data_IF_723464729468
#
_entry.id   IF_723464729468
#
_cell.length_a   1.000
_cell.length_b   1.000
_cell.length_c   1.000
_cell.angle_alpha   90.00
_cell.angle_beta   90.00
_cell.angle_gamma   90.00
#
_symmetry.space_group_name_H-M   'P 1'
#
loop_
_entity.id
_entity.type
_entity.pdbx_description
1 polymer ?
#
# COMPACT_ATOMS: atom_id res chain seq x y z
N UNK A 1 10.17 -12.22 1.77
CA UNK A 1 10.49 -11.05 1.18
C UNK A 1 9.46 -10.19 2.54
N UNK A 2 10.42 -9.14 3.14
CA UNK A 2 9.77 -8.98 4.32
C UNK A 2 8.91 -7.56 3.38
N UNK A 3 7.80 -7.14 4.44
CA UNK A 3 7.29 -6.08 4.15
C UNK A 3 7.54 -5.03 5.35
N UNK A 4 8.17 -3.94 4.83
CA UNK A 4 8.89 -2.93 5.80
C UNK A 4 7.74 -1.96 6.82
N UNK A 5 7.52 -2.29 8.39
CA UNK A 5 6.97 -1.57 9.04
C UNK A 5 7.59 -0.45 9.61
N UNK A 6 7.26 0.51 9.70
CA UNK A 6 7.54 1.88 10.93
C UNK A 6 6.85 2.02 12.08
N UNK A 7 7.47 1.52 13.15
CA UNK A 7 6.68 1.82 14.68
C UNK A 7 6.48 3.24 14.68
N UNK A 8 4.98 3.31 14.32
CA UNK A 8 4.78 4.92 14.93
C UNK A 8 4.10 5.28 16.33
N UNK A 9 4.24 4.63 16.93
CA UNK A 9 4.15 4.75 19.09
C UNK A 9 5.63 3.66 19.59
N UNK A 10 6.04 4.53 20.52
CA UNK A 10 7.33 3.41 21.28
C UNK A 10 6.45 2.05 22.19
N UNK A 11 6.58 1.00 21.71
CA UNK A 11 6.16 -0.07 22.05
C UNK A 11 6.80 -1.31 22.58
N UNK A 12 6.60 -2.55 23.58
CA UNK A 12 7.68 -3.15 23.43
C UNK A 12 7.15 -4.83 22.97
N UNK A 13 7.81 -5.06 22.28
CA UNK A 13 7.36 -5.90 21.12
C UNK A 13 6.92 -7.31 21.91
N UNK A 14 5.14 -7.67 21.19
CA UNK A 14 4.81 -8.48 21.70
C UNK A 14 4.29 -9.93 20.85
N UNK A 15 4.29 -10.87 21.33
CA UNK A 15 4.01 -12.23 20.06
C UNK A 15 2.45 -12.19 19.25
N UNK A 16 1.88 -11.23 19.97
CA UNK A 16 0.22 -10.86 19.60
C UNK A 16 0.17 -10.03 18.11
N UNK A 17 1.13 -9.38 18.47
CA UNK A 17 0.69 -7.91 17.89
C UNK A 17 0.92 -8.70 15.57
N UNK A 18 -0.13 -8.79 15.86
CA UNK A 18 -0.20 -8.94 14.10
C UNK A 18 -0.21 -7.50 13.52
N UNK A 19 0.27 -7.27 12.69
CA UNK A 19 0.44 -5.55 11.61
C UNK A 19 -0.93 -5.26 11.15
N UNK A 20 -2.16 -6.62 11.46
CA UNK A 20 -3.20 -6.61 11.13
C UNK A 20 -4.69 -5.85 12.45
N UNK A 21 -3.72 -6.10 13.71
CA UNK A 21 -4.25 -6.13 14.38
C UNK A 21 -4.09 -4.75 15.80
N UNK A 22 -2.98 -4.43 15.10
CA UNK A 22 -2.16 -2.82 15.79
C UNK A 22 -1.37 -2.03 15.25
N UNK A 23 -2.57 -2.01 14.31
CA UNK A 23 -2.32 -0.74 13.65
C UNK A 23 -2.09 0.68 13.79
N UNK A 24 -1.91 0.69 14.54
CA UNK A 24 -1.72 2.35 15.66
C UNK A 24 -0.65 2.13 16.21
N UNK A 25 0.42 0.95 16.17
CA UNK A 25 1.68 0.73 16.38
C UNK A 25 2.68 0.75 15.55
N UNK A 26 2.42 0.40 14.03
CA UNK A 26 3.26 0.15 12.72
C UNK A 26 2.29 0.27 11.74
N UNK A 27 2.88 1.22 10.68
CA UNK A 27 2.45 1.67 9.84
C UNK A 27 3.55 1.11 8.02
N UNK A 28 2.57 1.02 7.12
CA UNK A 28 3.67 -0.13 5.73
C UNK A 28 4.09 1.14 5.45
N UNK A 29 5.18 0.98 5.26
CA UNK A 29 6.32 2.02 4.46
C UNK A 29 6.42 1.47 3.19
N UNK A 30 6.88 -0.07 2.67
CA UNK A 30 6.71 0.10 1.52
C UNK A 30 5.49 -1.39 0.82
N UNK A 31 5.24 -0.75 -0.27
CA UNK A 31 4.16 -1.78 -1.49
C UNK A 31 5.84 -2.65 -1.36
N UNK A 32 5.55 -4.44 -1.60
CA UNK A 32 6.11 -4.99 -2.53
C UNK A 32 6.67 -4.84 -3.67
N UNK A 33 7.38 -4.58 -4.59
CA UNK A 33 8.06 -4.04 -5.70
C UNK A 33 8.05 -5.88 -6.52
N UNK A 34 6.90 -5.33 -7.88
CA UNK A 34 7.39 -6.49 -8.50
C UNK A 34 8.47 -6.55 -9.49
N UNK A 35 9.25 -7.52 -10.13
CA UNK A 35 10.23 -7.85 -11.11
C UNK A 35 10.38 -6.60 -12.49
N UNK A 36 8.75 -6.25 -12.74
CA UNK A 36 8.42 -4.60 -13.43
C UNK A 36 8.58 -3.63 -13.24
N UNK A 37 9.08 -3.48 -12.12
CA UNK A 37 8.83 -2.06 -11.49
C UNK A 37 7.66 -1.35 -10.94
N UNK A 38 6.67 -2.10 -11.53
CA UNK A 38 5.21 -2.07 -10.83
C UNK A 38 5.18 -2.45 -9.19
N UNK A 39 4.29 -1.64 -8.79
CA UNK A 39 4.79 -2.37 -6.62
C UNK A 39 3.20 -2.97 -6.67
N UNK A 40 2.77 -3.97 -5.60
CA UNK A 40 1.52 -4.25 -5.38
C UNK A 40 0.71 -3.09 -4.74
N UNK A 41 -0.74 -2.97 -5.60
CA UNK A 41 -1.49 -2.46 -4.26
C UNK A 41 -1.70 -2.67 -3.05
N UNK A 42 -1.39 -1.75 -2.10
CA UNK A 42 -1.25 -1.92 -0.82
C UNK A 42 -2.01 -0.88 0.12
N UNK A 43 -2.98 -1.23 1.09
CA UNK A 43 -3.59 0.18 1.67
C UNK A 43 -2.47 0.83 2.50
N UNK A 44 -2.71 2.10 2.99
CA UNK A 44 -1.77 3.19 3.20
C UNK A 44 -0.71 3.53 3.11
N UNK A 45 -0.44 3.32 1.92
CA UNK A 45 0.69 3.54 1.25
C UNK A 45 0.56 4.98 0.52
N UNK A 46 1.36 5.96 0.19
CA UNK A 46 1.07 7.22 -0.42
C UNK A 46 1.90 6.92 -1.89
N UNK A 47 0.94 7.00 -2.95
CA UNK A 47 1.26 7.18 -3.80
C UNK A 47 1.16 8.27 -4.77
N UNK A 48 2.76 8.31 -5.64
CA UNK A 48 2.63 9.64 -6.67
C UNK A 48 2.22 9.61 -7.65
N UNK A 49 1.80 10.58 -8.58
CA UNK A 49 1.47 10.29 -10.19
C UNK A 49 2.46 9.64 -10.74
N UNK A 50 1.76 8.92 -11.78
CA UNK A 50 2.71 7.95 -12.50
C UNK A 50 2.52 6.69 -12.22
N UNK A 51 2.52 6.44 -10.44
CA UNK A 51 2.76 5.35 -10.07
C UNK A 51 2.20 4.20 -10.09
N UNK A 52 2.91 3.03 -10.69
CA UNK A 52 2.26 1.90 -10.96
C UNK A 52 1.98 1.11 -9.91
N UNK A 53 0.93 0.73 -9.86
CA UNK A 53 0.27 -0.60 -9.37
C UNK A 53 -0.14 -1.88 -9.36
N UNK A 54 -0.23 -2.92 -9.36
CA UNK A 54 -0.81 -4.19 -9.31
C UNK A 54 -2.23 -4.72 -8.37
N UNK A 55 -2.53 -5.01 -8.94
CA UNK A 55 -3.78 -5.19 -8.50
C UNK A 55 -4.92 -6.30 -8.98
N UNK A 56 -5.11 -7.38 -8.51
CA UNK A 56 -6.01 -8.31 -9.30
C UNK A 56 -5.59 -8.95 -11.11
N UNK A 57 -4.30 -8.93 -11.25
CA UNK A 57 -3.83 -9.48 -11.97
C UNK A 57 -3.60 -8.16 -12.85
N UNK A 58 -3.75 -7.10 -12.82
CA UNK A 58 -3.98 -6.22 -13.93
C UNK A 58 -3.07 -4.78 -13.31
N UNK A 59 -2.43 -4.14 -14.59
CA UNK A 59 -1.82 -2.59 -13.88
C UNK A 59 -2.65 -1.67 -13.81
N UNK A 60 -2.53 -0.59 -13.11
CA UNK A 60 -3.22 0.70 -12.55
C UNK A 60 -1.75 1.76 -12.44
N UNK A 61 -2.22 2.84 -12.98
CA UNK A 61 -1.78 3.76 -12.24
C UNK A 61 -2.49 5.05 -12.02
N UNK A 62 -1.35 5.51 -10.86
CA UNK A 62 -2.11 6.85 -9.93
C UNK A 62 -2.23 7.99 -10.95
N UNK A 63 -3.04 8.38 -11.24
CA UNK A 63 -2.93 9.72 -11.88
C UNK A 63 -3.41 10.69 -10.54
N UNK A 64 -3.80 10.83 -9.60
CA UNK A 64 -4.21 11.92 -8.33
C UNK A 64 -2.97 10.97 -7.35
N UNK A 65 -1.99 12.23 -7.01
CA UNK A 65 -1.29 11.89 -5.11
C UNK A 65 -2.05 11.83 -4.30
N UNK A 66 -2.48 10.69 -3.75
CA UNK A 66 -2.94 10.37 -2.55
C UNK A 66 -2.11 9.56 -1.51
N UNK A 67 -3.11 8.69 -0.42
CA UNK A 67 -2.92 7.88 0.16
C UNK A 67 -3.79 6.71 0.18
N UNK A 68 -3.60 5.44 -0.48
CA UNK A 68 -4.44 4.70 -0.60
C UNK A 68 -4.67 4.25 0.91
N UNK A 69 -6.41 4.15 1.08
CA UNK A 69 -6.93 3.86 2.25
C UNK A 69 -7.67 2.05 1.46
N UNK A 70 -7.64 1.35 2.74
CA UNK A 70 -9.18 0.25 2.13
C UNK A 70 -10.34 1.32 1.60
N UNK A 71 -10.80 0.79 0.44
CA UNK A 71 -11.94 0.67 -0.24
C UNK A 71 -11.58 2.35 -1.32
N UNK A 72 -10.32 2.06 -1.51
CA UNK A 72 -9.97 2.94 -2.33
C UNK A 72 -8.66 1.73 -3.46
N UNK A 73 -9.64 1.11 -3.80
CA UNK A 73 -9.04 0.02 -4.35
C UNK A 73 -9.01 0.53 -6.32
N UNK A 74 -7.97 0.03 -7.01
CA UNK A 74 -7.85 0.62 -8.14
C UNK A 74 -8.84 0.49 -9.08
N UNK A 75 -9.32 -0.78 -8.82
CA UNK A 75 -11.18 -0.60 -9.48
C UNK A 75 -12.32 -0.22 -9.23
N UNK A 76 -12.55 0.18 -8.05
CA UNK A 76 -13.45 0.97 -7.26
C UNK A 76 -13.35 2.37 -7.42
N UNK A 77 -12.04 3.29 -7.75
CA UNK A 77 -11.79 4.57 -7.75
C UNK A 77 -11.31 4.98 -9.08
N UNK A 78 -11.84 4.84 -10.79
CA UNK A 78 -11.48 5.56 -11.46
C UNK A 78 -10.58 6.76 -11.65
N UNK A 79 -10.82 7.49 -10.66
CA UNK A 79 -10.78 9.14 -10.48
C UNK A 79 -9.35 8.86 -9.81
N UNK A 80 -8.82 7.94 -9.41
CA UNK A 80 -7.41 8.06 -8.69
C UNK A 80 -6.72 7.13 -9.77
N UNK A 81 -6.76 5.87 -10.03
CA UNK A 81 -6.20 5.29 -10.42
C UNK A 81 -6.64 4.90 -12.20
N UNK A 82 -5.80 4.95 -13.40
CA UNK A 82 -6.36 4.34 -14.68
C UNK A 82 -5.45 2.81 -14.83
N UNK A 83 -6.46 2.02 -15.81
CA UNK A 83 -5.55 1.04 -15.81
C UNK A 83 -4.47 1.55 -17.45
N UNK A 84 -3.02 0.71 -16.80
CA UNK A 84 -1.92 0.70 -18.23
C UNK A 84 -2.04 -0.70 -18.98
#
# INVERSE_FOLDING_TARGET
MGQNYQCIQAHTSQQDWNPELTRSLWQLISSPTLPDGAKVWTPWISYKLDDIVFYNGVKYVCIQPHVAQPGWEPERLPSLWTTK
#
